data_IF_825737805313
#
_entry.id   IF_825737805313
#
_cell.length_a   1.000
_cell.length_b   1.000
_cell.length_c   1.000
_cell.angle_alpha   90.00
_cell.angle_beta   90.00
_cell.angle_gamma   90.00
#
_symmetry.space_group_name_H-M   'P 1'
#
loop_
_entity.id
_entity.type
_entity.pdbx_description
1 polymer ?
#
# COMPACT_ATOMS: atom_id res chain seq x y z
N UNK A 1 -17.61 -16.74 -6.71
CA UNK A 1 -16.88 -15.47 -7.22
C UNK A 1 -15.96 -15.28 -6.71
N UNK A 2 -14.66 -14.17 -7.04
CA UNK A 2 -13.73 -13.25 -6.29
C UNK A 2 -14.48 -12.28 -5.53
N UNK A 3 -15.49 -12.26 -5.63
CA UNK A 3 -16.07 -11.63 -4.46
C UNK A 3 -16.21 -12.08 -3.16
N UNK A 4 -16.34 -13.51 -3.41
CA UNK A 4 -16.96 -14.60 -2.19
C UNK A 4 -15.22 -14.61 -1.77
N UNK A 5 -13.81 -14.29 -2.54
CA UNK A 5 -12.83 -14.66 -1.53
C UNK A 5 -12.65 -14.01 -1.06
N UNK A 6 -13.05 -12.12 -0.86
CA UNK A 6 -12.93 -10.64 -0.42
C UNK A 6 -13.99 -10.89 0.73
N UNK A 7 -14.87 -11.52 0.47
CA UNK A 7 -16.16 -11.73 1.97
C UNK A 7 -16.72 -12.95 1.56
N UNK A 8 -16.31 -14.03 2.27
CA UNK A 8 -16.58 -15.04 1.83
C UNK A 8 -18.04 -15.53 2.07
N UNK A 9 -18.41 -15.09 3.59
CA UNK A 9 -19.68 -15.41 4.35
C UNK A 9 -20.83 -14.35 4.56
N UNK A 10 -20.73 -13.16 3.96
CA UNK A 10 -21.38 -11.69 3.57
C UNK A 10 -22.25 -11.76 5.20
N UNK A 11 -21.86 -11.97 6.31
CA UNK A 11 -22.46 -12.04 7.79
C UNK A 11 -21.54 -11.74 8.62
N UNK A 12 -20.46 -11.40 7.61
CA UNK A 12 -19.36 -10.86 9.71
C UNK A 12 -19.83 -9.48 9.73
N UNK A 13 -20.80 -9.19 10.71
CA UNK A 13 -20.67 -8.11 11.22
C UNK A 13 -19.48 -7.07 11.71
N UNK A 14 -18.93 -7.57 12.53
CA UNK A 14 -17.24 -7.05 12.50
C UNK A 14 -17.05 -6.33 11.36
N UNK A 15 -16.81 -6.99 10.62
CA UNK A 15 -16.37 -6.52 8.23
C UNK A 15 -16.95 -5.67 8.38
N UNK A 16 -18.69 -5.82 7.97
CA UNK A 16 -19.58 -4.95 8.05
C UNK A 16 -19.65 -3.42 8.69
N UNK A 17 -19.26 -3.25 9.72
CA UNK A 17 -19.20 -1.97 10.65
C UNK A 17 -17.71 -1.71 10.07
N UNK A 18 -16.67 -2.09 10.15
CA UNK A 18 -15.27 -2.18 9.79
C UNK A 18 -15.47 -1.42 8.64
N UNK A 19 -15.87 -1.92 7.45
CA UNK A 19 -15.91 -1.18 6.46
C UNK A 19 -16.73 0.05 6.40
N UNK A 20 -18.02 0.46 6.47
CA UNK A 20 -18.79 1.87 7.39
C UNK A 20 -18.34 2.55 7.67
N UNK A 21 -17.72 2.31 8.92
CA UNK A 21 -16.94 3.21 9.28
C UNK A 21 -15.27 3.78 8.66
N UNK A 22 -14.66 3.08 8.16
CA UNK A 22 -13.87 3.40 7.19
C UNK A 22 -13.86 4.31 6.09
N UNK A 23 -14.94 3.40 5.48
CA UNK A 23 -15.69 4.85 4.25
C UNK A 23 -15.79 6.01 5.29
N UNK A 24 -16.15 5.92 6.32
CA UNK A 24 -16.73 7.75 6.88
C UNK A 24 -15.37 7.95 6.90
N UNK A 25 -14.29 7.46 7.56
CA UNK A 25 -13.33 7.74 8.28
C UNK A 25 -12.53 8.53 6.52
N UNK A 26 -12.58 7.77 5.55
CA UNK A 26 -12.04 8.60 4.11
C UNK A 26 -12.59 9.55 3.67
N UNK A 27 -14.27 9.36 4.03
CA UNK A 27 -14.91 10.58 3.78
C UNK A 27 -14.62 12.16 4.44
N UNK A 28 -14.66 12.15 5.79
CA UNK A 28 -14.20 12.64 6.46
C UNK A 28 -12.68 13.29 6.01
N UNK A 29 -11.66 12.24 5.95
CA UNK A 29 -10.35 13.36 5.51
C UNK A 29 -10.16 13.10 4.02
N UNK A 30 -11.03 13.07 3.48
CA UNK A 30 -11.05 13.31 2.07
C UNK A 30 -9.81 14.32 1.19
N UNK A 31 -9.60 15.75 1.74
CA UNK A 31 -8.58 16.47 1.43
C UNK A 31 -7.49 16.01 1.47
N UNK A 32 -6.93 14.40 2.14
CA UNK A 32 -5.61 14.22 2.58
C UNK A 32 -5.66 12.86 1.26
N UNK A 33 -6.42 12.36 0.48
CA UNK A 33 -6.11 11.66 -0.70
C UNK A 33 -5.00 11.63 -1.80
N UNK A 34 -4.47 12.62 -1.77
CA UNK A 34 -3.50 13.19 -2.63
C UNK A 34 -1.82 12.75 -1.84
N UNK A 35 -2.20 12.81 -0.39
CA UNK A 35 -1.26 11.93 0.67
C UNK A 35 -1.86 10.96 1.43
N UNK A 36 -1.68 9.74 0.63
CA UNK A 36 -2.00 8.32 1.25
C UNK A 36 -1.33 7.45 2.56
N UNK A 37 0.16 8.24 2.88
CA UNK A 37 0.32 8.28 4.70
C UNK A 37 -0.34 8.61 5.31
N UNK A 38 -0.54 10.54 5.28
CA UNK A 38 -1.31 10.89 5.76
C UNK A 38 -3.06 10.20 6.16
N UNK A 39 -3.22 9.83 5.03
CA UNK A 39 -4.79 9.38 4.95
C UNK A 39 -4.62 8.41 5.75
N UNK A 40 -3.91 7.17 5.44
CA UNK A 40 -4.32 5.97 6.49
C UNK A 40 -3.64 6.23 8.18
N UNK A 41 -3.18 7.37 7.97
CA UNK A 41 -2.94 7.59 9.86
C UNK A 41 -3.98 8.06 10.36
N UNK A 42 -4.68 8.95 9.53
CA UNK A 42 -6.13 9.72 10.12
C UNK A 42 -7.10 8.44 10.24
N UNK A 43 -7.60 7.73 9.03
CA UNK A 43 -8.29 6.18 9.03
C UNK A 43 -7.65 5.58 10.69
N UNK A 44 -6.86 4.89 10.42
CA UNK A 44 -6.37 4.30 11.66
C UNK A 44 -6.28 5.50 13.00
N UNK A 45 -6.73 6.49 13.13
CA UNK A 45 -7.00 7.17 14.03
C UNK A 45 -8.30 7.23 14.85
N UNK A 46 -9.30 7.15 13.61
CA UNK A 46 -10.88 6.96 14.10
C UNK A 46 -11.10 6.04 14.14
N UNK A 47 -10.57 4.77 13.54
CA UNK A 47 -10.82 3.26 13.73
C UNK A 47 -10.84 3.04 15.54
N UNK A 48 -8.67 3.87 15.92
CA UNK A 48 -8.83 3.74 16.92
C UNK A 48 -9.68 4.42 18.35
N UNK A 49 -9.92 5.48 18.20
CA UNK A 49 -11.14 5.93 18.46
C UNK A 49 -12.17 5.85 19.10
N UNK A 50 -12.72 5.05 17.80
CA UNK A 50 -13.79 3.76 17.67
C UNK A 50 -13.64 2.76 18.44
N UNK A 51 -12.44 2.74 19.00
CA UNK A 51 -12.16 0.83 20.39
C UNK A 51 -11.45 0.18 19.20
N UNK A 52 -11.63 0.08 17.96
CA UNK A 52 -11.07 -0.87 17.25
C UNK A 52 -9.21 -1.05 17.73
N UNK A 53 -8.89 -2.50 17.55
CA UNK A 53 -7.08 -2.70 17.47
C UNK A 53 -6.78 -2.41 16.23
N UNK A 54 -6.71 -1.20 15.07
CA UNK A 54 -6.35 -0.64 14.22
C UNK A 54 -4.63 -0.11 14.36
N UNK A 55 -4.25 -0.90 13.63
CA UNK A 55 -2.45 -0.01 13.58
C UNK A 55 -2.47 -0.05 11.66
N UNK A 56 -0.72 0.99 11.83
CA UNK A 56 -0.56 1.06 10.36
C UNK A 56 0.41 0.40 10.02
N UNK A 57 0.81 -0.83 9.10
CA UNK A 57 2.04 -1.43 8.96
C UNK A 57 2.74 -1.12 7.82
N UNK A 58 3.79 -1.46 7.86
CA UNK A 58 4.83 -0.72 6.87
C UNK A 58 5.50 -2.42 6.83
N UNK A 59 5.59 -3.04 5.50
CA UNK A 59 6.08 -4.34 5.19
C UNK A 59 7.21 -3.85 3.77
N UNK A 60 8.49 -4.62 4.08
CA UNK A 60 9.50 -4.05 3.45
C UNK A 60 10.23 -5.77 3.33
N UNK A 61 10.52 -6.14 2.17
CA UNK A 61 11.20 -7.39 1.54
C UNK A 61 12.37 -7.31 0.80
N UNK A 62 13.32 -7.63 0.53
CA UNK A 62 14.35 -7.84 0.38
C UNK A 62 14.06 -8.78 -1.29
N UNK A 63 15.34 -8.25 -2.43
CA UNK A 63 15.41 -9.32 -3.65
C UNK A 63 15.36 -10.51 -3.26
N UNK A 64 14.93 -11.55 -3.63
CA UNK A 64 15.05 -13.15 -3.50
C UNK A 64 14.98 -13.70 -4.72
N UNK A 65 15.48 -14.89 -5.43
CA UNK A 65 15.01 -14.78 -7.07
C UNK A 65 14.65 -14.44 -7.72
N UNK A 66 13.21 -14.53 -8.35
CA UNK A 66 12.30 -13.65 -8.67
C UNK A 66 11.53 -12.99 -8.25
N UNK A 67 11.92 -12.55 -7.13
CA UNK A 67 11.03 -11.25 -6.62
C UNK A 67 11.79 -10.37 -6.38
N UNK A 68 11.53 -8.89 -6.93
CA UNK A 68 12.31 -7.57 -6.80
C UNK A 68 11.74 -7.11 -5.21
N UNK A 69 13.00 -6.46 -5.26
CA UNK A 69 12.99 -5.76 -3.73
C UNK A 69 11.71 -4.54 -3.72
N UNK A 70 11.28 -4.29 -2.52
CA UNK A 70 9.71 -3.81 -2.46
C UNK A 70 9.83 -2.99 -0.68
N UNK A 71 8.24 -2.03 -0.91
CA UNK A 71 8.06 -1.80 0.57
C UNK A 71 6.38 -1.57 -0.02
N UNK A 72 5.41 -1.39 1.27
CA UNK A 72 4.22 -0.64 1.17
C UNK A 72 3.54 -0.53 2.55
N UNK A 73 2.52 -0.05 2.18
CA UNK A 73 2.01 0.47 3.72
C UNK A 73 0.31 0.68 3.74
N UNK A 74 0.22 -0.20 4.73
CA UNK A 74 -1.41 -0.70 4.75
C UNK A 74 -2.22 -0.11 6.12
N UNK A 75 -3.67 -0.25 6.38
CA UNK A 75 -3.74 -0.52 7.96
C UNK A 75 -4.27 -1.66 7.92
N UNK A 76 -3.82 -2.34 9.37
CA UNK A 76 -4.51 -3.72 9.70
C UNK A 76 -5.44 -3.24 10.63
N UNK A 77 -6.17 -4.49 11.03
CA UNK A 77 -7.19 -4.64 12.07
C UNK A 77 -7.44 -5.56 13.04
N UNK A 78 -7.57 -5.95 14.35
CA UNK A 78 -6.91 -7.31 14.89
C UNK A 78 -8.55 -7.27 15.49
N UNK A 79 -9.26 -8.42 14.84
CA UNK A 79 -10.40 -8.44 15.88
C UNK A 79 -10.39 -9.90 16.98
N UNK A 80 -10.99 -9.74 18.17
CA UNK A 80 -10.99 -10.91 18.73
C UNK A 80 -11.46 -11.97 18.61
N UNK A 81 -11.03 -13.45 18.55
CA UNK A 81 -11.89 -14.49 18.40
C UNK A 81 -13.17 -14.56 18.36
N UNK A 82 -14.05 -15.34 17.44
CA UNK A 82 -15.21 -14.93 17.52
C UNK A 82 -15.82 -16.08 18.80
N UNK A 83 -16.75 -16.28 19.51
CA UNK A 83 -17.30 -17.08 20.02
C UNK A 83 -16.44 -17.53 21.44
N UNK A 84 -15.47 -16.47 21.73
CA UNK A 84 -14.43 -16.81 22.72
C UNK A 84 -13.30 -17.85 22.92
N UNK A 85 -12.80 -18.67 21.58
CA UNK A 85 -11.65 -19.07 21.40
C UNK A 85 -11.57 -19.23 20.02
N UNK A 86 -10.48 -19.75 19.83
CA UNK A 86 -9.91 -19.42 18.67
C UNK A 86 -8.39 -18.13 18.23
N UNK A 87 -7.93 -18.39 17.16
CA UNK A 87 -7.47 -17.35 17.03
C UNK A 87 -7.75 -15.49 16.41
N UNK A 88 -6.96 -14.47 16.94
CA UNK A 88 -7.96 -13.39 16.48
C UNK A 88 -7.50 -13.49 14.92
N UNK A 89 -8.53 -12.60 14.32
CA UNK A 89 -8.86 -12.54 12.97
C UNK A 89 -8.07 -11.36 12.67
N UNK A 90 -7.32 -11.06 11.42
CA UNK A 90 -6.23 -9.91 11.15
C UNK A 90 -7.03 -9.75 9.52
N UNK A 91 -7.64 -8.64 9.72
CA UNK A 91 -8.39 -7.78 8.72
C UNK A 91 -7.39 -6.84 8.23
N UNK A 92 -7.20 -6.48 6.70
CA UNK A 92 -6.55 -5.64 6.06
C UNK A 92 -7.18 -4.51 5.78
N UNK A 93 -6.77 -3.52 5.79
CA UNK A 93 -7.78 -2.37 5.07
C UNK A 93 -6.72 -1.84 4.08
N UNK A 94 -7.29 -1.60 3.29
CA UNK A 94 -6.66 -0.88 1.72
C UNK A 94 -7.91 -0.34 1.26
N UNK A 95 -6.86 1.16 0.84
CA UNK A 95 -8.10 2.41 0.68
C UNK A 95 -7.64 2.75 -0.99
N UNK A 96 -6.90 1.67 -1.83
CA UNK A 96 -6.67 1.11 -3.33
C UNK A 96 -6.46 -0.27 -3.81
N UNK A 97 -7.12 -0.98 -3.40
CA UNK A 97 -6.73 -2.42 -3.63
C UNK A 97 -7.11 -2.54 -5.07
N UNK A 98 -8.26 -2.09 -6.33
CA UNK A 98 -8.26 -2.29 -7.65
C UNK A 98 -7.21 -1.84 -8.50
N UNK A 99 -6.79 -0.60 -7.70
CA UNK A 99 -5.33 -0.16 -8.56
C UNK A 99 -4.47 -1.04 -8.83
N UNK A 100 -4.03 -1.80 -7.85
CA UNK A 100 -2.93 -3.04 -7.68
C UNK A 100 -3.41 -4.33 -8.67
N UNK A 101 -4.43 -4.35 -9.59
CA UNK A 101 -4.51 -5.80 -10.44
C UNK A 101 -4.63 -4.72 -11.38
N UNK A 102 -4.75 -3.12 -12.26
CA UNK A 102 -4.98 -3.13 -13.57
C UNK A 102 -3.66 -3.25 -14.38
N UNK A 103 -3.64 -3.80 -15.78
CA UNK A 103 -3.11 -4.37 -16.57
C UNK A 103 -3.26 -3.46 -17.86
N UNK A 104 -2.06 -3.68 -18.79
CA UNK A 104 -2.34 -2.98 -19.68
C UNK A 104 -3.28 -3.83 -20.87
N UNK A 105 -3.87 -3.43 -21.32
CA UNK A 105 -4.59 -4.25 -22.56
C UNK A 105 -5.40 -5.43 -21.77
N UNK A 106 -6.35 -5.20 -20.85
CA UNK A 106 -6.81 -6.28 -20.89
C UNK A 106 -7.83 -7.02 -21.30
N UNK A 107 -8.08 -8.30 -21.48
CA UNK A 107 -8.99 -9.05 -21.97
C UNK A 107 -10.65 -9.09 -21.43
N UNK A 108 -11.52 -9.16 -22.30
CA UNK A 108 -12.97 -8.75 -21.52
C UNK A 108 -13.04 -9.58 -20.51
N UNK A 109 -12.38 -11.00 -20.79
CA UNK A 109 -12.30 -11.79 -19.64
C UNK A 109 -12.47 -11.34 -18.35
N UNK A 110 -10.83 -10.66 -18.21
CA UNK A 110 -10.39 -9.91 -17.31
C UNK A 110 -10.99 -8.26 -16.82
N UNK A 111 -11.67 -7.75 -17.88
CA UNK A 111 -12.47 -7.01 -17.13
C UNK A 111 -13.56 -7.20 -16.55
N UNK A 112 -14.01 -8.17 -16.95
CA UNK A 112 -14.94 -9.17 -15.79
C UNK A 112 -15.10 -9.27 -14.41
N UNK A 113 -13.48 -9.69 -14.47
CA UNK A 113 -12.81 -10.15 -12.96
C UNK A 113 -12.81 -8.29 -12.48
N UNK A 114 -12.38 -7.56 -12.90
CA UNK A 114 -11.80 -6.11 -12.54
C UNK A 114 -13.50 -5.36 -12.27
N UNK A 115 -14.19 -5.46 -12.73
CA UNK A 115 -15.93 -4.81 -12.31
C UNK A 115 -16.39 -5.82 -10.64
N UNK A 116 -16.07 -6.94 -11.10
CA UNK A 116 -16.00 -7.47 -9.65
C UNK A 116 -15.11 -7.15 -8.09
N UNK A 117 -14.06 -6.51 -8.69
CA UNK A 117 -13.28 -6.11 -7.59
C UNK A 117 -14.26 -4.82 -7.13
N UNK A 118 -14.15 -5.09 -5.73
CA UNK A 118 -14.29 -3.30 -4.69
C UNK A 118 -13.89 -2.39 -5.29
N UNK A 119 -14.19 -1.61 -5.65
CA UNK A 119 -13.55 -0.10 -6.67
C UNK A 119 -12.89 0.97 -5.26
N UNK A 120 -13.80 0.60 -4.25
CA UNK A 120 -13.35 1.86 -3.04
C UNK A 120 -12.25 0.69 -1.82
N UNK A 121 -12.88 0.98 -0.40
CA UNK A 121 -12.36 0.41 0.59
C UNK A 121 -12.34 -0.87 0.55
N UNK A 122 -11.20 -1.78 0.58
CA UNK A 122 -11.09 -3.40 0.73
C UNK A 122 -10.66 -4.11 2.17
N UNK A 123 -11.79 -4.22 3.15
CA UNK A 123 -11.85 -5.02 4.36
C UNK A 123 -11.38 -5.99 4.08
N UNK A 124 -10.52 -7.15 4.17
CA UNK A 124 -10.53 -8.47 3.75
C UNK A 124 -9.20 -9.10 4.99
N UNK A 125 -10.27 -10.50 5.17
CA UNK A 125 -9.35 -11.30 5.98
C UNK A 125 -7.86 -11.56 5.35
N UNK A 126 -7.12 -11.92 6.24
CA UNK A 126 -5.35 -12.04 5.59
C UNK A 126 -5.63 -13.24 4.89
N UNK A 127 -6.25 -14.61 5.18
CA UNK A 127 -6.46 -15.67 4.36
C UNK A 127 -7.46 -15.67 3.46
N UNK A 128 -8.34 -14.63 2.87
CA UNK A 128 -9.05 -14.28 2.05
C UNK A 128 -8.62 -13.40 0.74
N UNK A 129 -7.29 -12.52 1.44
CA UNK A 129 -6.72 -12.43 0.38
C UNK A 129 -5.50 -12.64 0.22
N UNK A 130 -4.95 -13.39 0.51
CA UNK A 130 -4.31 -14.60 -0.02
C UNK A 130 -4.77 -15.18 -0.98
N UNK A 131 -6.22 -15.84 -1.15
CA UNK A 131 -6.48 -16.46 -1.70
C UNK A 131 -7.21 -15.51 -3.10
N UNK A 132 -7.79 -14.68 -3.02
CA UNK A 132 -8.02 -13.24 -3.82
C UNK A 132 -6.66 -12.59 -4.44
N UNK A 133 -5.83 -12.61 -3.91
CA UNK A 133 -4.56 -11.99 -4.98
C UNK A 133 -4.08 -13.25 -5.58
N UNK A 134 -4.18 -14.38 -5.37
CA UNK A 134 -3.77 -15.61 -6.42
C UNK A 134 -4.39 -15.65 -7.42
N UNK A 135 -5.71 -15.54 -7.28
CA UNK A 135 -6.75 -15.81 -8.20
C UNK A 135 -6.75 -14.47 -9.57
N UNK A 136 -6.96 -13.35 -8.77
CA UNK A 136 -6.71 -12.16 -9.43
C UNK A 136 -5.43 -11.96 -9.94
N UNK A 137 -3.97 -12.36 -9.70
CA UNK A 137 -2.72 -12.40 -10.57
C UNK A 137 -2.63 -13.92 -11.76
N UNK A 138 -3.38 -14.66 -11.47
CA UNK A 138 -3.58 -15.85 -12.56
C UNK A 138 -4.00 -15.55 -13.28
N UNK A 139 -5.67 -14.42 -13.06
CA UNK A 139 -5.98 -14.16 -14.45
C UNK A 139 -5.45 -13.32 -15.00
N UNK A 140 -4.97 -12.38 -14.78
CA UNK A 140 -3.72 -10.90 -15.53
C UNK A 140 -2.76 -11.55 -16.18
N UNK A 141 -2.37 -12.70 -15.43
CA UNK A 141 -1.22 -13.70 -16.31
C UNK A 141 -1.90 -14.15 -17.47
N UNK A 142 -3.14 -15.00 -17.88
CA UNK A 142 -3.37 -15.17 -18.37
C UNK A 142 -4.21 -14.25 -20.22
N UNK A 143 -4.67 -13.07 -19.10
CA UNK A 143 -4.95 -12.20 -20.25
C UNK A 143 -3.99 -11.48 -20.63
N UNK A 144 -2.40 -11.20 -19.82
CA UNK A 144 -1.61 -10.33 -20.80
C UNK A 144 -1.06 -11.07 -21.41
N UNK A 145 -1.00 -12.84 -21.54
CA UNK A 145 -0.28 -13.65 -22.32
C UNK A 145 -0.94 -14.12 -23.95
N UNK A 146 -2.73 -13.40 -23.27
CA UNK A 146 -3.04 -13.99 -24.79
C UNK A 146 -2.96 -12.19 -25.59
N UNK A 147 -2.32 -11.67 -24.97
CA UNK A 147 -2.14 -10.13 -25.80
C UNK A 147 -0.25 -9.84 -26.17
N UNK A 148 0.19 -11.07 -26.12
CA UNK A 148 1.69 -11.28 -26.18
C UNK A 148 2.34 -10.27 -25.29
N UNK A 149 2.53 -10.40 -23.76
CA UNK A 149 2.64 -9.31 -22.61
C UNK A 149 2.80 -10.44 -21.75
N UNK A 150 4.58 -9.88 -21.07
CA UNK A 150 4.33 -10.46 -19.40
C UNK A 150 4.10 -9.91 -18.58
N UNK A 151 3.64 -10.45 -17.63
CA UNK A 151 3.19 -9.93 -16.35
C UNK A 151 4.65 -9.47 -15.54
N UNK A 152 4.25 -8.09 -15.15
CA UNK A 152 5.84 -7.27 -14.36
C UNK A 152 5.45 -8.30 -12.98
N UNK A 153 6.90 -8.28 -12.58
CA UNK A 153 7.06 -8.24 -11.66
C UNK A 153 6.16 -7.96 -10.26
N UNK A 154 5.69 -6.72 -9.66
CA UNK A 154 4.97 -6.32 -8.74
C UNK A 154 3.50 -6.81 -8.98
N UNK A 155 3.01 -6.94 -10.49
CA UNK A 155 1.82 -7.58 -10.40
C UNK A 155 1.61 -9.08 -10.19
N UNK A 156 2.62 -10.10 -10.09
CA UNK A 156 2.86 -11.57 -9.45
C UNK A 156 2.16 -11.66 -8.39
N UNK A 157 1.46 -13.00 -7.84
CA UNK A 157 1.23 -12.98 -6.64
C UNK A 157 2.07 -12.92 -5.41
N UNK A 158 3.37 -13.32 -5.83
CA UNK A 158 4.46 -13.39 -4.85
C UNK A 158 4.54 -11.97 -4.51
N UNK A 159 4.96 -11.54 -5.21
CA UNK A 159 5.21 -9.42 -4.92
C UNK A 159 4.10 -9.02 -4.01
N UNK A 160 2.89 -8.96 -4.88
CA UNK A 160 1.78 -8.52 -4.03
C UNK A 160 1.33 -9.24 -3.21
N UNK A 161 1.77 -10.42 -2.43
CA UNK A 161 1.22 -10.99 -1.12
C UNK A 161 2.48 -10.38 -0.25
N UNK A 162 3.79 -10.06 -0.13
CA UNK A 162 4.35 -9.88 0.32
C UNK A 162 3.49 -8.24 0.81
N UNK A 163 3.15 -7.67 0.57
CA UNK A 163 2.89 -5.89 0.24
C UNK A 163 1.72 -6.20 1.57
N UNK A 164 0.82 -7.26 1.88
CA UNK A 164 0.17 -6.77 2.59
C UNK A 164 0.38 -8.37 4.00
N UNK A 165 0.80 -9.31 3.59
CA UNK A 165 1.38 -10.54 4.19
C UNK A 165 2.86 -10.78 4.28
N UNK A 166 3.50 -10.00 4.35
CA UNK A 166 4.62 -10.03 4.85
C UNK A 166 5.32 -9.75 5.72
N UNK A 167 6.72 -9.92 6.10
CA UNK A 167 7.03 -9.14 7.29
C UNK A 167 6.83 -7.72 7.22
N UNK A 168 6.24 -7.40 8.95
CA UNK A 168 6.20 -5.80 9.06
C UNK A 168 6.09 -5.31 10.32
N UNK A 169 6.46 -3.95 10.23
CA UNK A 169 6.45 -2.91 11.59
C UNK A 169 4.85 -2.68 11.44
N UNK A 170 4.57 -2.23 12.76
CA UNK A 170 3.00 -2.22 12.98
C UNK A 170 2.87 -0.44 14.23
N UNK A 171 2.40 0.59 13.63
CA UNK A 171 2.29 1.70 14.63
C UNK A 171 0.81 2.32 15.19
N UNK A 172 1.21 1.70 16.35
CA UNK A 172 -0.56 2.02 16.73
C UNK A 172 -0.52 3.86 17.27
N UNK A 173 0.39 4.40 17.07
CA UNK A 173 0.06 5.80 17.92
C UNK A 173 -0.48 6.26 16.68
N UNK A 174 -1.15 7.03 17.01
CA UNK A 174 -1.95 8.31 16.70
C UNK A 174 -1.55 9.96 16.32
N UNK A 175 -0.07 9.64 17.31
CA UNK A 175 0.68 10.95 16.68
C UNK A 175 1.02 10.76 15.43
N UNK A 176 0.05 12.35 14.85
CA UNK A 176 0.94 12.88 13.66
C UNK A 176 1.94 13.18 14.33
N UNK A 177 3.39 12.58 14.00
CA UNK A 177 4.72 13.07 13.72
C UNK A 177 4.48 14.31 13.05
N UNK A 178 4.02 15.76 13.52
CA UNK A 178 4.30 17.11 13.53
C UNK A 178 5.68 16.81 13.01
N UNK A 179 6.53 17.22 11.97
CA UNK A 179 7.91 17.21 12.07
C UNK A 179 8.47 18.18 12.75
N UNK A 180 8.59 18.04 14.07
CA UNK A 180 9.20 19.44 14.80
C UNK A 180 9.50 20.56 14.19
N UNK A 181 8.86 21.18 14.31
CA UNK A 181 8.95 22.69 13.75
C UNK A 181 10.41 23.27 14.79
N UNK A 182 11.24 23.14 14.10
CA UNK A 182 12.59 24.25 14.59
C UNK A 182 11.77 25.24 15.57
N UNK A 183 12.21 24.94 17.26
CA UNK A 183 12.49 26.12 17.76
C UNK A 183 13.95 26.21 18.79
N UNK A 184 14.34 27.20 18.38
CA UNK A 184 15.82 27.16 18.66
C UNK A 184 16.69 26.55 20.11
N UNK A 185 17.84 26.30 19.97
CA UNK A 185 18.64 26.19 20.86
C UNK A 185 19.97 25.69 20.30
N UNK A 186 21.11 27.11 20.34
CA UNK A 186 22.78 26.85 19.18
C UNK A 186 23.56 25.02 20.15
N UNK A 187 24.14 24.84 18.70
CA UNK A 187 25.25 23.92 18.03
C UNK A 187 25.39 24.17 17.11
N UNK A 188 26.30 25.12 16.85
CA UNK A 188 26.70 25.31 14.97
C UNK A 188 27.46 23.62 14.70
N UNK A 189 26.73 22.70 13.91
CA UNK A 189 27.82 21.87 13.29
C UNK A 189 27.44 22.05 11.76
N UNK A 190 28.58 22.26 11.60
CA UNK A 190 29.01 23.23 10.05
C UNK A 190 28.84 21.88 9.23
N UNK A 191 27.76 21.68 8.46
CA UNK A 191 28.13 21.00 7.24
C UNK A 191 28.49 21.54 5.93
N UNK A 192 29.92 21.48 6.05
CA UNK A 192 30.89 21.57 4.51
C UNK A 192 29.75 20.77 3.35
N UNK A 193 29.30 22.18 2.30
CA UNK A 193 28.99 21.35 1.06
C UNK A 193 29.97 20.71 0.07
N UNK A 194 29.72 19.93 0.03
CA UNK A 194 31.13 19.76 -1.51
C UNK A 194 30.53 19.74 -3.00
N UNK A 195 30.70 20.77 -3.03
CA UNK A 195 30.10 21.15 -4.99
C UNK A 195 30.73 20.30 -5.32
N UNK A 196 30.62 19.54 -6.85
CA UNK A 196 31.30 18.78 -7.80
C UNK A 196 31.61 20.37 -8.34
N UNK A 197 33.28 21.01 -8.85
CA UNK A 197 33.40 21.63 -9.93
C UNK A 197 33.53 21.20 -11.24
N UNK A 198 32.29 21.70 -11.85
CA UNK A 198 32.21 21.78 -13.55
C UNK A 198 33.46 22.49 -13.89
N UNK A 199 34.68 22.37 -14.70
CA UNK A 199 35.41 23.07 -14.71
C UNK A 199 34.92 23.26 -16.60
N UNK A 200 34.29 24.09 -16.34
CA UNK A 200 34.21 24.79 -18.04
C UNK A 200 35.70 24.97 -18.39
N UNK A 201 36.13 24.70 -19.46
CA UNK A 201 37.29 25.08 -20.16
C UNK A 201 36.26 26.33 -21.64
N UNK A 202 36.88 27.65 -21.02
CA UNK A 202 36.84 28.68 -21.54
C UNK A 202 38.46 28.80 -22.42
N UNK A 203 38.42 28.66 -23.38
CA UNK A 203 39.52 29.23 -23.82
C UNK A 203 39.56 30.12 -24.84
N UNK A 204 40.32 31.32 -24.62
CA UNK A 204 40.55 32.32 -24.89
C UNK A 204 41.68 32.09 -26.15
N UNK A 205 41.41 33.12 -27.52
CA UNK A 205 42.25 33.38 -28.28
C UNK A 205 43.49 34.21 -28.19
N UNK A 206 45.00 33.61 -28.17
CA UNK A 206 45.95 34.32 -28.41
C UNK A 206 46.33 34.35 -29.97
N UNK A 207 46.37 35.93 -30.15
CA UNK A 207 46.49 36.62 -31.78
C UNK A 207 48.36 36.32 -31.57
N UNK A 208 49.03 35.99 -33.05
CA UNK A 208 49.88 35.80 -33.62
C UNK A 208 50.58 37.06 -33.65
N UNK A 209 51.64 37.53 -33.60
CA UNK A 209 52.46 38.37 -34.68
C UNK A 209 53.66 38.02 -34.61
N UNK A 210 54.04 38.08 -36.02
CA UNK A 210 55.57 38.04 -36.37
C UNK A 210 56.55 37.33 -36.12
#
# INVERSE_FOLDING_TARGET
MLRDLIDPDGGDLFRIRLVEKVEEAVDVFSALRSNRSALRRAVMGVLREAGYNAGVCKTRWASSGNLTAGNHEFIDVIAGPVGGGGDPRRYVVDLDFAGEFEIARPTAEYGRVMEAMPRGVVVVEAEGLRRAVRAVAEAARRSMKARGLSLPPWRKARYTIAKWLGPYRRFTSSAVSSSAVVSGGGSSVGCRAVGFNAVASVLRPVTRTR
#
